data_IF_295518067771
#
_entry.id   IF_295518067771
#
_cell.length_a   1.000
_cell.length_b   1.000
_cell.length_c   1.000
_cell.angle_alpha   90.00
_cell.angle_beta   90.00
_cell.angle_gamma   90.00
#
_symmetry.space_group_name_H-M   'P 1'
#
loop_
_entity.id
_entity.type
_entity.pdbx_description
1 polymer ?
#
# COMPACT_ATOMS: atom_id res chain seq x y z
N UNK A 1 -5.64 8.34 17.96
CA UNK A 1 -4.71 7.51 18.61
C UNK A 1 -3.74 8.17 16.98
N UNK A 2 -2.72 7.83 17.69
CA UNK A 2 -1.19 8.15 16.85
C UNK A 2 -0.11 6.52 17.72
N UNK A 3 0.60 5.66 16.35
CA UNK A 3 1.11 4.52 16.51
C UNK A 3 2.14 5.32 15.62
N UNK A 4 3.40 3.95 16.24
CA UNK A 4 4.84 3.72 15.67
C UNK A 4 4.36 2.42 14.90
N UNK A 5 5.11 2.56 13.49
CA UNK A 5 4.46 1.75 12.30
C UNK A 5 6.30 0.32 12.57
N UNK A 6 5.92 -0.15 11.50
CA UNK A 6 6.83 -1.23 10.98
C UNK A 6 7.71 -0.42 9.96
N UNK A 7 7.27 0.74 9.15
CA UNK A 7 7.49 1.03 8.11
C UNK A 7 8.77 2.42 8.35
N UNK A 8 9.78 2.02 7.30
CA UNK A 8 10.97 2.77 7.96
C UNK A 8 10.64 3.96 7.28
N UNK A 9 10.89 5.43 8.00
CA UNK A 9 10.92 6.58 7.35
C UNK A 9 12.62 6.23 5.97
N UNK A 10 12.27 7.01 5.11
CA UNK A 10 13.79 7.67 4.33
C UNK A 10 14.98 7.86 4.99
N UNK A 11 16.08 7.02 5.23
CA UNK A 11 16.73 8.27 6.19
C UNK A 11 17.51 9.31 5.51
N UNK A 12 17.72 10.25 6.18
CA UNK A 12 18.42 11.34 5.94
C UNK A 12 19.57 11.90 6.75
N UNK A 13 21.01 11.63 6.38
CA UNK A 13 21.91 11.28 7.76
C UNK A 13 21.99 10.96 8.92
N UNK A 14 21.64 11.81 10.15
CA UNK A 14 21.62 10.68 11.09
C UNK A 14 20.29 10.80 11.47
N UNK A 15 19.63 10.81 11.04
CA UNK A 15 17.86 11.06 10.95
C UNK A 15 17.30 9.68 10.24
N UNK A 16 17.12 8.30 11.10
CA UNK A 16 16.22 7.30 10.55
C UNK A 16 15.35 6.74 11.87
N UNK A 17 13.77 6.46 11.48
CA UNK A 17 13.10 6.34 12.10
C UNK A 17 12.19 5.57 11.84
N UNK A 18 11.19 4.67 12.64
CA UNK A 18 9.89 4.29 11.94
C UNK A 18 8.97 5.52 11.33
N UNK A 19 7.93 5.37 11.09
CA UNK A 19 6.81 6.30 10.28
C UNK A 19 5.72 6.34 11.31
N UNK A 20 5.49 7.67 12.07
CA UNK A 20 4.04 7.61 13.04
C UNK A 20 2.71 7.84 12.11
N UNK A 21 2.27 7.11 12.55
CA UNK A 21 0.85 7.29 11.94
C UNK A 21 -0.41 7.61 12.72
N UNK A 22 -0.98 8.84 12.33
CA UNK A 22 -2.47 9.16 12.89
C UNK A 22 -3.53 8.47 12.35
N UNK A 23 -4.41 7.72 13.48
CA UNK A 23 -5.35 6.59 12.84
C UNK A 23 -6.74 7.21 13.22
N UNK A 24 -7.70 6.71 11.94
CA UNK A 24 -8.96 7.79 12.51
C UNK A 24 -10.05 6.80 11.87
N UNK A 25 -11.09 5.92 12.52
CA UNK A 25 -11.85 5.22 11.83
C UNK A 25 -12.97 6.23 10.67
N UNK A 26 -13.35 5.61 9.70
CA UNK A 26 -14.10 6.28 8.69
C UNK A 26 -15.18 4.92 8.54
N UNK A 27 -16.45 5.31 7.94
CA UNK A 27 -17.44 4.46 7.52
C UNK A 27 -16.84 4.13 6.12
N UNK A 28 -17.52 2.85 6.06
CA UNK A 28 -17.15 1.98 4.49
C UNK A 28 -17.63 3.36 3.12
N UNK A 29 -18.65 3.50 3.29
CA UNK A 29 -19.09 4.79 2.30
C UNK A 29 -18.44 5.77 2.19
N UNK A 30 -17.63 6.43 3.23
CA UNK A 30 -17.28 7.85 3.19
C UNK A 30 -15.55 7.34 2.66
N UNK A 31 -14.87 6.34 2.27
CA UNK A 31 -13.48 6.20 2.14
C UNK A 31 -12.98 7.10 1.36
N UNK A 32 -13.62 6.85 0.02
CA UNK A 32 -13.28 7.55 -0.97
C UNK A 32 -13.52 9.08 -1.23
N UNK A 33 -14.70 9.63 -0.57
CA UNK A 33 -14.53 11.07 0.11
C UNK A 33 -13.68 11.39 1.01
N UNK A 34 -13.19 10.60 1.84
CA UNK A 34 -11.91 10.98 2.67
C UNK A 34 -10.63 10.87 2.25
N UNK A 35 -10.10 9.89 1.15
CA UNK A 35 -9.15 10.46 0.25
C UNK A 35 -9.07 11.11 -0.72
N UNK A 36 -10.09 11.39 -1.37
CA UNK A 36 -10.60 12.81 -2.74
C UNK A 36 -10.08 14.45 -1.70
N UNK A 37 -11.01 14.52 -0.77
CA UNK A 37 -10.72 15.75 0.27
C UNK A 37 -9.10 15.79 0.69
N UNK A 38 -8.94 14.95 1.62
CA UNK A 38 -7.51 15.20 1.98
C UNK A 38 -6.39 14.75 1.03
N UNK A 39 -6.60 14.16 0.04
CA UNK A 39 -5.02 14.42 -0.87
C UNK A 39 -4.85 15.64 -1.06
N UNK A 40 -5.54 16.76 -1.54
CA UNK A 40 -5.82 17.97 -1.64
C UNK A 40 -4.46 18.91 -0.77
N UNK A 41 -4.32 18.37 0.14
CA UNK A 41 -4.01 19.50 1.17
C UNK A 41 -2.66 18.45 1.69
N UNK A 42 -1.63 18.79 0.93
CA UNK A 42 -0.30 18.03 0.74
C UNK A 42 0.73 18.89 1.88
N UNK A 43 0.36 20.25 2.45
CA UNK A 43 1.03 20.60 3.44
C UNK A 43 0.45 20.03 4.90
N UNK A 44 -0.73 19.49 4.80
CA UNK A 44 -1.00 19.06 5.72
C UNK A 44 -1.10 17.79 6.13
N UNK A 45 -1.80 16.70 6.42
CA UNK A 45 -1.65 15.46 6.51
C UNK A 45 -1.46 14.46 5.09
N UNK A 46 -2.27 15.33 4.13
CA UNK A 46 -1.94 14.64 2.63
C UNK A 46 -3.09 13.31 2.64
N UNK A 47 -2.91 12.50 1.48
CA UNK A 47 -3.80 11.37 1.29
C UNK A 47 -3.14 10.07 2.42
N UNK A 48 -3.99 9.32 3.03
CA UNK A 48 -3.87 8.31 3.67
C UNK A 48 -2.74 7.75 2.99
N UNK A 49 -1.48 7.07 4.40
CA UNK A 49 -0.80 6.23 3.84
C UNK A 49 -0.84 4.58 3.99
N UNK A 50 -2.45 4.67 4.87
CA UNK A 50 -2.90 3.07 4.70
C UNK A 50 -4.28 3.25 5.14
N UNK A 51 -4.68 1.90 4.42
CA UNK A 51 -6.47 1.94 4.74
C UNK A 51 -6.97 0.49 4.77
N UNK A 52 -7.43 0.13 6.16
CA UNK A 52 -7.89 -1.31 6.47
C UNK A 52 -6.86 -1.74 7.94
N UNK A 53 -6.63 -2.96 7.06
CA UNK A 53 -5.83 -3.95 8.61
C UNK A 53 -4.66 -3.17 8.78
N UNK A 54 -4.17 -2.77 10.22
CA UNK A 54 -3.46 -2.44 10.87
C UNK A 54 -2.39 -2.85 11.08
N UNK A 55 -2.54 -4.05 10.66
CA UNK A 55 -1.01 -5.16 10.88
C UNK A 55 -0.20 -5.02 10.08
N UNK A 56 -0.39 -4.52 8.35
CA UNK A 56 0.58 -4.31 7.32
C UNK A 56 1.18 -3.06 7.84
N UNK A 57 1.08 -2.03 8.87
CA UNK A 57 1.62 -1.40 9.48
C UNK A 57 2.68 -1.58 10.26
N UNK A 58 2.46 -3.25 10.91
CA UNK A 58 2.78 -3.66 12.17
C UNK A 58 2.45 -2.93 13.55
N UNK A 59 1.50 -2.54 13.34
CA UNK A 59 0.27 -2.33 14.61
C UNK A 59 -0.59 -3.61 15.19
N UNK A 60 -0.42 -4.32 15.98
CA UNK A 60 -1.10 -5.36 16.62
C UNK A 60 -2.30 -4.99 17.56
N UNK A 61 -2.45 -3.98 18.03
CA UNK A 61 -3.48 -3.44 18.61
C UNK A 61 -4.09 -1.81 18.94
N UNK A 62 -5.00 -1.92 17.96
CA UNK A 62 -5.74 -0.32 17.78
C UNK A 62 -6.01 0.38 19.48
N UNK A 63 -6.05 -0.61 20.47
CA UNK A 63 -6.81 0.07 21.59
C UNK A 63 -5.60 0.29 22.41
N UNK A 64 -4.01 0.31 21.86
CA UNK A 64 -3.03 0.70 22.97
C UNK A 64 -2.05 1.62 21.52
N UNK A 65 -2.70 3.10 21.69
CA UNK A 65 -1.93 4.05 20.78
C UNK A 65 -0.26 4.31 21.70
N UNK A 66 0.73 4.29 20.94
CA UNK A 66 1.94 4.97 20.81
C UNK A 66 1.69 6.44 21.93
N UNK A 67 1.03 7.07 21.02
CA UNK A 67 0.43 8.58 21.82
C UNK A 67 -0.93 9.00 21.70
N UNK A 68 -1.32 9.42 22.11
CA UNK A 68 -2.35 10.17 23.02
C UNK A 68 -3.43 8.58 22.96
N UNK A 69 -5.04 9.12 22.79
CA UNK A 69 -6.54 8.23 23.39
C UNK A 69 -6.92 7.16 22.44
N UNK A 70 -7.06 6.24 22.65
CA UNK A 70 -7.54 5.32 21.69
C UNK A 70 -8.81 5.63 21.19
N UNK A 71 -9.42 5.28 20.11
CA UNK A 71 -10.43 5.77 19.52
C UNK A 71 -12.05 4.94 19.45
N UNK A 72 -12.67 4.97 19.34
CA UNK A 72 -13.79 4.11 19.40
C UNK A 72 -14.27 4.10 17.97
N UNK A 73 -14.87 2.11 17.84
CA UNK A 73 -15.39 2.11 16.31
C UNK A 73 -16.48 1.86 15.93
N UNK A 74 -17.52 2.26 15.48
CA UNK A 74 -18.67 2.23 14.87
C UNK A 74 -18.56 1.05 14.42
N UNK A 75 -20.18 0.10 14.23
CA UNK A 75 -20.06 -1.00 13.20
C UNK A 75 -20.10 -0.53 11.59
N UNK A 76 -19.17 -1.34 11.07
CA UNK A 76 -19.06 -0.54 9.63
C UNK A 76 -17.66 0.52 9.84
N UNK A 77 -17.18 0.88 10.35
CA UNK A 77 -15.86 1.44 9.95
C UNK A 77 -14.85 1.10 9.84
N UNK A 78 -13.65 1.67 8.65
CA UNK A 78 -12.64 0.79 8.47
C UNK A 78 -11.12 2.11 8.85
N UNK A 79 -10.22 1.63 9.59
CA UNK A 79 -9.38 2.12 10.11
C UNK A 79 -8.37 2.94 9.13
N UNK A 80 -8.51 4.02 8.78
CA UNK A 80 -7.51 4.82 7.92
C UNK A 80 -6.56 5.63 8.69
N UNK A 81 -5.12 5.52 8.03
CA UNK A 81 -3.66 5.85 8.44
C UNK A 81 -3.43 6.91 7.88
N UNK A 82 -3.23 8.10 8.52
CA UNK A 82 -2.12 9.21 8.11
C UNK A 82 -0.56 9.53 8.37
N UNK A 83 0.49 10.22 7.65
CA UNK A 83 1.90 10.35 8.21
C UNK A 83 1.08 11.28 9.28
N UNK A 84 2.28 11.48 10.25
CA UNK A 84 1.66 12.26 11.77
C UNK A 84 3.34 13.02 11.91
N UNK A 85 3.22 14.40 11.88
CA UNK A 85 4.33 15.33 12.36
C UNK A 85 5.35 14.90 13.08
N UNK A 86 4.26 13.91 14.35
CA UNK A 86 5.17 12.84 15.63
C UNK A 86 6.47 12.72 15.02
N UNK A 87 6.09 12.20 13.90
CA UNK A 87 7.40 10.99 13.36
C UNK A 87 8.62 11.95 13.11
N UNK A 88 8.48 13.57 12.90
CA UNK A 88 9.64 14.65 13.10
C UNK A 88 10.44 14.11 14.55
N UNK A 89 9.28 14.04 15.75
CA UNK A 89 9.85 14.25 17.04
C UNK A 89 10.60 12.78 17.09
N UNK A 90 10.36 11.73 16.48
CA UNK A 90 10.41 10.20 16.38
C UNK A 90 11.62 10.35 16.00
N UNK A 91 12.01 10.51 15.11
CA UNK A 91 13.60 10.89 14.01
C UNK A 91 14.45 11.65 14.88
N UNK A 92 13.83 12.65 15.46
CA UNK A 92 15.05 13.43 16.39
C UNK A 92 15.62 12.38 17.84
N UNK A 93 14.49 11.47 18.62
CA UNK A 93 14.97 10.66 19.58
C UNK A 93 15.70 9.59 18.92
N UNK A 94 15.59 9.19 17.66
CA UNK A 94 16.64 7.68 17.02
C UNK A 94 18.15 8.71 16.67
N UNK A 95 17.96 10.06 16.70
CA UNK A 95 19.05 10.15 15.72
C UNK A 95 20.22 10.55 17.04
N UNK A 96 19.86 9.89 18.08
CA UNK A 96 21.39 10.52 19.04
C UNK A 96 21.81 11.59 19.20
N UNK A 97 21.13 12.82 18.68
CA UNK A 97 21.64 14.34 18.51
C UNK A 97 21.76 14.86 19.75
N UNK A 98 22.67 15.31 19.75
CA UNK A 98 22.62 17.07 21.12
C UNK A 98 22.09 17.75 20.94
N UNK A 99 21.59 18.07 19.97
CA UNK A 99 20.78 19.13 19.68
C UNK A 99 19.39 19.06 19.55
N UNK A 100 19.05 20.36 20.28
CA UNK A 100 17.43 20.07 20.19
C UNK A 100 16.95 21.63 19.87
N UNK A 101 16.91 21.72 17.93
CA UNK A 101 16.14 22.75 17.13
C UNK A 101 15.19 22.06 16.40
N UNK A 102 13.86 22.53 16.50
CA UNK A 102 12.62 21.92 15.23
C UNK A 102 13.37 22.56 14.44
N UNK A 103 13.48 22.02 12.73
CA UNK A 103 13.14 23.25 11.44
C UNK A 103 11.74 23.38 11.25
N UNK A 104 11.46 24.92 10.80
CA UNK A 104 10.21 25.08 9.91
C UNK A 104 10.67 24.87 8.08
N UNK A 105 9.46 25.29 7.75
CA UNK A 105 9.56 24.83 6.13
C UNK A 105 9.79 23.31 5.63
N UNK A 106 8.23 23.05 5.28
CA UNK A 106 8.23 22.18 4.29
C UNK A 106 8.03 22.19 2.95
N UNK A 107 8.51 21.29 1.64
CA UNK A 107 8.61 22.10 0.47
C UNK A 107 7.55 22.13 -0.40
N UNK A 108 7.27 23.13 -0.81
CA UNK A 108 5.95 23.09 -1.83
C UNK A 108 6.51 22.09 -2.62
N UNK A 109 5.14 20.94 -3.08
CA UNK A 109 5.05 20.14 -4.50
C UNK A 109 4.05 20.95 -5.09
N UNK A 110 4.06 20.99 -6.29
CA UNK A 110 2.93 21.61 -7.25
C UNK A 110 1.98 20.24 -7.42
N UNK A 111 0.73 20.61 -7.24
CA UNK A 111 -0.39 19.58 -7.44
C UNK A 111 -0.27 19.03 -9.27
N UNK A 112 0.08 18.00 -9.37
CA UNK A 112 0.53 17.27 -10.57
C UNK A 112 -0.97 16.52 -10.57
N UNK A 113 -2.07 17.22 -11.46
CA UNK A 113 -3.49 16.01 -11.69
C UNK A 113 -3.33 14.64 -12.23
N UNK A 114 -2.15 14.00 -12.19
CA UNK A 114 -1.49 12.97 -12.98
C UNK A 114 -0.98 11.92 -11.70
N UNK A 115 -0.93 12.56 -10.53
CA UNK A 115 -0.52 11.92 -9.36
C UNK A 115 -1.47 11.37 -8.19
N UNK A 116 -2.88 12.01 -8.73
CA UNK A 116 -4.17 11.61 -7.49
C UNK A 116 -4.03 10.42 -7.42
N UNK A 117 -4.23 9.84 -6.19
CA UNK A 117 -4.30 8.57 -5.97
C UNK A 117 -5.57 8.42 -5.87
N UNK A 118 -5.98 6.71 -6.42
CA UNK A 118 -7.04 6.56 -6.10
C UNK A 118 -7.11 5.08 -5.26
N UNK A 119 -7.84 4.82 -4.83
CA UNK A 119 -7.94 3.92 -3.80
C UNK A 119 -8.85 2.03 -4.78
N UNK A 120 -8.18 1.48 -4.31
CA UNK A 120 -9.06 0.02 -5.07
C UNK A 120 -8.63 -1.27 -4.04
N UNK A 121 -10.23 -1.63 -3.70
CA UNK A 121 -9.91 -3.14 -3.17
C UNK A 121 -9.30 -4.09 -4.07
N UNK A 122 -8.58 -4.70 -3.35
CA UNK A 122 -8.27 -6.05 -4.58
C UNK A 122 -8.03 -7.62 -3.62
N UNK A 123 -9.00 -7.66 -2.65
CA UNK A 123 -9.13 -8.87 -2.00
C UNK A 123 -10.53 -8.65 -1.05
N UNK A 124 -11.13 -9.10 -0.88
CA UNK A 124 -12.97 -9.19 -0.12
C UNK A 124 -12.46 -10.32 0.79
N UNK A 125 -12.12 -11.19 0.91
CA UNK A 125 -11.81 -11.70 2.09
C UNK A 125 -10.26 -12.54 2.56
N UNK A 126 -9.74 -12.06 2.90
CA UNK A 126 -9.79 -10.44 4.06
C UNK A 126 -9.86 -9.33 2.73
N UNK A 127 -10.74 -8.28 3.36
CA UNK A 127 -10.62 -7.22 2.50
C UNK A 127 -9.26 -6.50 2.62
N UNK A 128 -8.94 -6.25 1.56
CA UNK A 128 -7.56 -5.42 1.66
C UNK A 128 -7.98 -4.36 0.60
N UNK A 129 -7.30 -3.24 0.34
CA UNK A 129 -7.21 -1.84 -0.14
C UNK A 129 -5.69 -1.46 -0.59
N UNK A 130 -5.26 -0.64 -1.64
CA UNK A 130 -4.12 -0.14 -1.86
C UNK A 130 -4.24 1.22 -2.75
N UNK A 131 -3.92 2.09 -2.44
CA UNK A 131 -3.56 3.47 -3.36
C UNK A 131 -2.63 3.01 -4.40
N UNK A 132 -3.63 3.67 -5.61
CA UNK A 132 -2.21 4.02 -6.64
C UNK A 132 -2.55 5.06 -7.30
N UNK A 133 -1.70 5.85 -7.81
CA UNK A 133 -1.92 7.24 -9.17
C UNK A 133 -2.69 6.51 -9.55
N UNK A 134 -3.49 8.04 -10.34
CA UNK A 134 -4.10 7.50 -11.72
C UNK A 134 -3.50 7.09 -12.94
N UNK A 135 -2.26 8.08 -12.80
CA UNK A 135 -1.09 7.69 -14.11
C UNK A 135 -0.78 6.50 -13.98
N UNK A 136 -0.45 5.37 -12.95
CA UNK A 136 0.16 4.38 -12.57
C UNK A 136 -1.17 3.03 -13.25
N UNK A 137 -2.21 3.61 -12.64
CA UNK A 137 -3.39 3.12 -12.98
C UNK A 137 -3.58 2.20 -14.68
N UNK A 138 -3.68 3.75 -14.99
CA UNK A 138 -3.65 4.05 -16.34
C UNK A 138 -2.88 3.10 -17.23
N UNK A 139 -1.67 3.24 -16.73
CA UNK A 139 -0.25 2.76 -17.06
C UNK A 139 -0.86 1.03 -17.22
N UNK A 140 -1.31 0.62 -15.90
CA UNK A 140 -1.49 -1.09 -15.21
C UNK A 140 -2.41 -1.48 -16.76
N UNK A 141 -3.64 -0.58 -16.70
CA UNK A 141 -4.61 -1.20 -17.76
C UNK A 141 -4.37 -0.78 -19.54
N UNK A 142 -3.36 -0.26 -20.03
CA UNK A 142 -2.95 0.00 -20.72
C UNK A 142 -2.01 -1.73 -21.31
N UNK A 143 -1.16 -2.04 -20.18
CA UNK A 143 -0.10 -2.91 -20.37
C UNK A 143 -1.07 -4.04 -20.23
N UNK A 144 -2.57 -4.47 -19.61
CA UNK A 144 -3.35 -5.12 -19.58
C UNK A 144 -4.09 -5.67 -21.05
N UNK A 145 -4.47 -4.32 -21.41
CA UNK A 145 -4.78 -4.01 -22.91
C UNK A 145 -3.77 -5.32 -24.13
N UNK A 146 -2.86 -4.64 -23.95
CA UNK A 146 -1.67 -5.28 -24.78
C UNK A 146 -1.50 -7.11 -24.16
N UNK A 147 -1.29 -7.08 -23.34
CA UNK A 147 -1.44 -8.87 -23.22
C UNK A 147 -2.16 -9.34 -22.93
N UNK A 148 -3.59 -9.14 -23.29
CA UNK A 148 -4.85 -9.99 -23.85
C UNK A 148 -4.84 -10.54 -24.94
N UNK A 149 -3.91 -10.00 -26.06
CA UNK A 149 -3.91 -9.98 -27.23
C UNK A 149 -3.93 -11.52 -27.50
N UNK A 150 -4.97 -12.27 -28.25
CA UNK A 150 -5.27 -13.68 -28.50
C UNK A 150 -4.76 -14.48 -29.39
N UNK A 151 -3.00 -14.35 -29.73
CA UNK A 151 -2.43 -14.54 -30.92
C UNK A 151 -3.21 -16.16 -31.22
N UNK A 152 -3.27 -16.55 -32.77
CA UNK A 152 -4.34 -17.67 -33.17
C UNK A 152 -5.65 -17.83 -33.02
N UNK A 153 -6.14 -16.74 -32.17
CA UNK A 153 -7.64 -16.86 -31.58
C UNK A 153 -7.50 -18.41 -30.95
N UNK A 154 -7.23 -18.82 -30.04
CA UNK A 154 -7.23 -19.81 -29.59
C UNK A 154 -8.45 -19.60 -28.11
N UNK A 155 -9.36 -18.25 -27.87
CA UNK A 155 -10.52 -17.99 -27.02
C UNK A 155 -10.11 -17.97 -26.28
N UNK A 156 -9.12 -17.70 -25.78
CA UNK A 156 -8.82 -17.11 -24.14
C UNK A 156 -9.51 -15.85 -23.47
N UNK A 157 -10.03 -15.51 -24.82
CA UNK A 157 -10.53 -13.92 -24.18
C UNK A 157 -11.87 -14.11 -22.91
N UNK A 158 -12.66 -15.31 -22.70
CA UNK A 158 -13.25 -15.78 -21.97
C UNK A 158 -13.48 -16.04 -20.90
N UNK A 159 -11.64 -15.71 -20.74
CA UNK A 159 -11.01 -15.92 -19.12
C UNK A 159 -10.78 -14.59 -18.85
N UNK A 160 -10.38 -13.53 -19.28
CA UNK A 160 -10.29 -12.05 -19.08
C UNK A 160 -10.99 -11.70 -18.47
N UNK A 161 -10.45 -11.31 -17.10
CA UNK A 161 -10.94 -10.67 -16.15
C UNK A 161 -10.65 -8.91 -15.77
N UNK A 162 -11.38 -8.50 -15.71
CA UNK A 162 -11.40 -6.78 -15.72
C UNK A 162 -10.48 -6.15 -14.53
N UNK A 163 -9.53 -5.52 -14.70
CA UNK A 163 -8.65 -5.44 -13.16
C UNK A 163 -7.74 -6.19 -13.33
N UNK A 164 -7.66 -7.40 -13.05
CA UNK A 164 -6.66 -8.44 -12.70
C UNK A 164 -5.95 -8.26 -12.02
N UNK A 165 -4.71 -7.86 -13.51
CA UNK A 165 -3.09 -7.31 -13.25
C UNK A 165 -3.06 -6.33 -12.28
N UNK A 166 -4.33 -5.39 -12.34
CA UNK A 166 -4.11 -4.06 -11.48
C UNK A 166 -4.11 -4.49 -10.19
N UNK A 167 -5.11 -5.42 -9.74
CA UNK A 167 -5.34 -6.21 -8.27
C UNK A 167 -4.35 -6.66 -8.05
N UNK A 168 -3.59 -7.43 -8.68
CA UNK A 168 -2.75 -8.62 -8.49
C UNK A 168 -1.10 -7.78 -8.42
N UNK A 169 -0.86 -6.82 -9.28
CA UNK A 169 0.05 -5.57 -8.43
C UNK A 169 -0.16 -5.26 -7.52
N UNK A 170 -1.37 -4.20 -7.03
CA UNK A 170 -1.44 -4.34 -5.85
C UNK A 170 -1.39 -5.10 -4.77
N UNK A 171 -1.44 -6.52 -4.86
CA UNK A 171 -1.70 -7.19 -3.95
C UNK A 171 -0.17 -7.94 -3.33
N UNK A 172 0.92 -7.67 -4.78
CA UNK A 172 2.25 -7.52 -4.49
C UNK A 172 2.88 -6.98 -3.85
N UNK A 173 2.33 -5.51 -4.51
CA UNK A 173 3.26 -4.21 -3.51
C UNK A 173 2.93 -4.38 -1.98
N UNK A 174 1.89 -5.14 -1.40
CA UNK A 174 1.54 -5.28 -0.13
C UNK A 174 2.73 -6.70 0.71
N UNK A 175 2.81 -7.45 -0.56
CA UNK A 175 3.46 -9.13 0.02
C UNK A 175 5.01 -8.71 0.25
N UNK A 176 5.47 -9.60 1.23
CA UNK A 176 6.81 -9.68 1.78
C UNK A 176 7.76 -10.05 1.92
N UNK A 177 7.04 -11.67 0.86
CA UNK A 177 8.12 -12.51 0.38
C UNK A 177 6.54 -13.13 -1.36
N UNK A 178 7.29 -13.46 -2.09
CA UNK A 178 7.06 -14.11 -3.27
C UNK A 178 7.55 -15.25 -3.79
N UNK A 179 6.44 -16.09 -3.82
CA UNK A 179 7.33 -17.24 -5.26
C UNK A 179 6.59 -17.61 -6.03
N UNK A 180 7.29 -17.64 -6.83
CA UNK A 180 7.64 -18.22 -8.41
C UNK A 180 7.54 -19.09 -8.62
N UNK A 181 5.96 -19.83 -8.92
CA UNK A 181 5.69 -21.66 -9.40
C UNK A 181 5.78 -21.75 -11.21
N UNK A 182 6.70 -21.72 -11.85
CA UNK A 182 6.39 -22.33 -13.39
C UNK A 182 6.33 -23.49 -13.51
N UNK A 183 5.12 -24.12 -14.33
CA UNK A 183 5.72 -25.84 -14.88
C UNK A 183 4.16 -26.16 -15.66
N UNK A 184 4.29 -26.02 -17.16
CA UNK A 184 3.19 -26.87 -17.93
C UNK A 184 3.68 -27.84 -18.02
N UNK A 185 3.67 -29.78 -17.76
CA UNK A 185 3.67 -30.48 -18.22
C UNK A 185 3.39 -30.88 -19.29
N UNK A 186 3.79 -30.85 -20.52
CA UNK A 186 3.53 -31.32 -21.93
C UNK A 186 3.41 -32.47 -22.59
N UNK A 187 3.83 -33.72 -21.19
CA UNK A 187 3.84 -35.28 -21.73
C UNK A 187 3.69 -36.23 -20.30
N UNK A 188 2.50 -36.19 -20.50
CA UNK A 188 2.24 -37.37 -18.92
C UNK A 188 2.43 -38.99 -19.65
N UNK A 189 2.78 -38.92 -20.80
CA UNK A 189 2.53 -40.56 -21.48
C UNK A 189 4.45 -40.98 -21.60
N UNK A 190 5.70 -40.15 -21.32
CA UNK A 190 6.82 -40.51 -21.61
C UNK A 190 7.20 -41.24 -20.63
N UNK A 191 7.37 -42.31 -20.30
CA UNK A 191 8.78 -43.12 -19.16
C UNK A 191 9.85 -42.52 -19.60
N UNK A 192 10.21 -41.65 -19.14
CA UNK A 192 11.88 -41.78 -18.99
C UNK A 192 12.97 -42.52 -17.94
N UNK A 193 12.87 -44.11 -18.83
CA UNK A 193 13.69 -44.70 -18.30
C UNK A 193 15.10 -44.52 -18.73
N UNK A 194 15.56 -43.74 -17.61
CA UNK A 194 17.22 -43.38 -17.23
C UNK A 194 17.88 -42.12 -16.52
N UNK A 195 17.91 -41.54 -15.72
CA UNK A 195 18.33 -41.10 -14.96
C UNK A 195 20.08 -41.69 -14.63
N UNK A 196 20.75 -41.12 -15.63
CA UNK A 196 22.45 -41.59 -15.02
C UNK A 196 22.39 -39.82 -14.40
N UNK A 197 22.69 -39.79 -12.80
CA UNK A 197 23.20 -38.98 -12.47
C UNK A 197 24.96 -38.91 -12.85
N UNK A 198 25.42 -37.93 -13.39
CA UNK A 198 26.83 -37.66 -13.08
C UNK A 198 26.92 -36.56 -12.26
#
# INVERSE_FOLDING_TARGET
SMYRTSVPCVPNGVFCCPLVVTMRPVPAGFLDAAVEVTHQNPLAHGAPVHIGDPALLGIPDLSKPDYGEPVEFQPGDVPVFWACGVTAIEAIIHSNSSIRTLPSESPSTESNPGQTPICLSFSHNPLFYSLVSKSAAASIRLLEEIIIDDPGQRGIRALFVEDELLRSCLALSHSSSVAITTGFPTHYMHRYTHCKCF
#
